data_IF_762668828093
#
_entry.id   IF_762668828093
#
_cell.length_a   1.000
_cell.length_b   1.000
_cell.length_c   1.000
_cell.angle_alpha   90.00
_cell.angle_beta   90.00
_cell.angle_gamma   90.00
#
_symmetry.space_group_name_H-M   'P 1'
#
loop_
_entity.id
_entity.type
_entity.pdbx_description
1 polymer ?
#
# COMPACT_ATOMS: atom_id res chain seq x y z
N UNK A 1 -13.43 40.52 5.76
CA UNK A 1 -12.06 39.40 6.06
C UNK A 1 -12.47 38.39 5.27
N UNK A 2 -10.93 38.31 4.57
CA UNK A 2 -10.66 36.89 3.52
C UNK A 2 -10.43 36.00 4.70
N UNK A 3 -10.88 35.13 4.84
CA UNK A 3 -10.73 33.87 5.59
C UNK A 3 -9.46 33.07 4.75
N UNK A 4 -7.93 32.99 5.04
CA UNK A 4 -6.89 32.55 4.60
C UNK A 4 -7.26 30.75 4.73
N UNK A 5 -7.66 30.34 3.48
CA UNK A 5 -8.19 29.17 3.59
C UNK A 5 -6.47 28.37 3.29
N UNK A 6 -5.66 27.93 4.45
CA UNK A 6 -4.58 27.57 3.68
C UNK A 6 -4.96 25.81 2.95
N UNK A 7 -4.98 26.17 1.71
CA UNK A 7 -5.08 25.22 0.24
C UNK A 7 -3.59 24.67 0.56
N UNK A 8 -3.74 23.20 0.57
CA UNK A 8 -2.37 22.00 0.67
C UNK A 8 -2.24 22.66 -0.82
N UNK A 9 -0.88 22.81 -1.03
CA UNK A 9 0.06 22.45 -2.68
C UNK A 9 -0.14 21.09 -3.10
N UNK A 10 -0.37 21.31 -4.42
CA UNK A 10 -0.99 19.54 -4.98
C UNK A 10 0.24 18.93 -5.03
N UNK A 11 1.74 18.95 -3.93
CA UNK A 11 3.01 18.14 -3.93
C UNK A 11 2.81 17.54 -2.52
N UNK A 12 1.86 18.92 -1.45
CA UNK A 12 1.81 18.62 -0.40
C UNK A 12 0.42 17.36 -0.24
N UNK A 13 -0.32 17.64 -0.78
CA UNK A 13 -1.59 16.36 -1.30
C UNK A 13 -1.11 15.42 -1.33
N UNK A 14 -0.46 14.89 -2.60
CA UNK A 14 0.22 13.66 -2.93
C UNK A 14 1.32 13.09 -1.40
N UNK A 15 2.14 14.49 -0.75
CA UNK A 15 3.12 13.69 0.19
C UNK A 15 2.05 13.44 1.17
N UNK A 16 1.09 14.16 1.46
CA UNK A 16 0.35 12.99 2.93
C UNK A 16 -0.27 11.92 2.25
N UNK A 17 -0.71 11.66 1.23
CA UNK A 17 -1.45 10.24 0.91
C UNK A 17 -0.35 9.41 0.85
N UNK A 18 1.02 9.58 0.47
CA UNK A 18 2.48 8.77 0.42
C UNK A 18 2.56 8.00 1.86
N UNK A 19 2.69 9.72 2.52
CA UNK A 19 3.24 9.56 3.92
C UNK A 19 2.22 8.60 4.66
N UNK A 20 0.56 8.73 4.44
CA UNK A 20 -0.25 8.38 5.40
C UNK A 20 -0.27 6.93 4.95
N UNK A 21 -0.29 5.89 3.66
CA UNK A 21 0.17 4.45 3.48
C UNK A 21 1.71 4.08 4.28
N UNK A 22 2.65 4.84 3.97
CA UNK A 22 4.02 4.45 5.18
C UNK A 22 3.88 4.22 6.13
N UNK A 23 2.63 5.38 7.02
CA UNK A 23 2.76 5.34 8.43
C UNK A 23 1.58 3.83 8.95
N UNK A 24 0.67 3.67 8.07
CA UNK A 24 -0.11 2.42 7.76
C UNK A 24 0.42 1.32 7.83
N UNK A 25 1.82 1.52 7.04
CA UNK A 25 2.33 -0.14 6.63
C UNK A 25 3.36 0.17 7.69
N UNK A 26 4.26 0.71 8.08
CA UNK A 26 5.08 0.68 9.47
C UNK A 26 3.81 -0.02 10.63
N UNK A 27 3.27 0.74 10.83
CA UNK A 27 1.98 0.52 12.06
C UNK A 27 1.62 -1.34 11.97
N UNK A 28 1.31 -1.87 10.78
CA UNK A 28 0.80 -2.67 9.99
C UNK A 28 2.09 -4.09 10.27
N UNK A 29 3.15 -3.29 9.72
CA UNK A 29 4.08 -4.39 9.92
C UNK A 29 4.70 -4.55 11.36
N UNK A 30 5.02 -3.48 12.16
CA UNK A 30 5.46 -3.28 13.74
C UNK A 30 4.28 -4.15 14.69
N UNK A 31 2.97 -4.39 14.48
CA UNK A 31 2.00 -5.59 14.73
C UNK A 31 2.05 -6.67 14.41
N UNK A 32 2.09 -6.65 12.80
CA UNK A 32 2.61 -8.23 12.90
C UNK A 32 3.76 -8.81 12.81
N UNK A 33 4.36 -8.33 13.40
CA UNK A 33 5.82 -8.69 13.56
C UNK A 33 5.88 -9.42 15.25
N UNK A 34 5.23 -8.22 16.03
CA UNK A 34 5.39 -8.75 17.27
C UNK A 34 4.38 -9.68 17.79
N UNK A 35 2.93 -9.69 16.75
CA UNK A 35 2.42 -10.98 16.74
C UNK A 35 3.14 -12.18 16.51
N UNK A 36 3.90 -12.26 15.82
CA UNK A 36 4.57 -13.64 15.17
C UNK A 36 5.72 -13.26 15.97
N UNK A 37 6.28 -13.08 16.70
CA UNK A 37 7.24 -13.22 17.93
C UNK A 37 6.98 -13.72 18.73
N UNK A 38 5.48 -13.57 19.23
CA UNK A 38 5.05 -14.28 20.39
C UNK A 38 4.70 -15.58 20.27
N UNK A 39 4.12 -15.75 19.31
CA UNK A 39 4.23 -17.26 18.51
C UNK A 39 4.91 -17.76 18.09
N UNK A 40 6.27 -17.54 18.04
CA UNK A 40 7.66 -18.01 18.15
C UNK A 40 7.95 -17.90 18.99
N UNK A 41 7.85 -17.54 20.34
CA UNK A 41 8.57 -17.62 21.31
C UNK A 41 7.83 -18.87 22.15
N UNK A 42 6.77 -18.73 22.28
CA UNK A 42 5.91 -19.67 23.13
C UNK A 42 5.98 -20.55 22.39
N UNK A 43 6.22 -21.24 20.88
CA UNK A 43 6.01 -22.11 19.78
C UNK A 43 7.17 -23.06 20.59
N UNK A 44 8.78 -21.99 20.40
CA UNK A 44 9.56 -22.38 20.83
C UNK A 44 10.12 -23.11 22.31
N UNK A 45 9.10 -22.59 23.36
CA UNK A 45 8.82 -22.53 24.71
C UNK A 45 8.09 -24.20 25.22
N UNK A 46 6.66 -24.76 24.00
CA UNK A 46 5.96 -25.29 24.32
C UNK A 46 6.90 -26.94 23.63
N UNK A 47 7.82 -26.26 22.58
CA UNK A 47 8.72 -27.61 21.83
C UNK A 47 9.71 -27.81 22.89
N UNK A 48 10.54 -27.22 22.96
CA UNK A 48 11.73 -27.11 23.94
C UNK A 48 11.50 -27.92 25.63
N UNK A 49 10.53 -26.93 25.99
CA UNK A 49 10.55 -26.73 27.61
C UNK A 49 9.23 -27.87 27.93
N UNK A 50 8.19 -27.71 27.49
CA UNK A 50 6.97 -28.58 27.74
C UNK A 50 6.63 -30.09 27.34
N UNK A 51 7.01 -30.33 25.88
CA UNK A 51 7.10 -31.46 25.10
C UNK A 51 7.63 -32.55 25.66
N UNK A 52 9.38 -32.19 26.22
CA UNK A 52 10.21 -33.10 26.70
C UNK A 52 9.73 -33.63 27.82
N UNK A 53 8.77 -33.02 28.41
CA UNK A 53 8.80 -33.01 30.22
C UNK A 53 7.66 -33.61 30.60
N UNK A 54 6.33 -33.76 29.72
CA UNK A 54 5.44 -34.99 29.21
C UNK A 54 6.15 -36.30 28.75
N UNK A 55 6.90 -36.15 28.01
CA UNK A 55 7.66 -37.50 27.48
C UNK A 55 8.22 -38.06 28.56
N UNK A 56 9.07 -37.11 29.27
CA UNK A 56 9.96 -37.55 30.15
C UNK A 56 8.46 -38.26 31.63
N UNK A 57 7.86 -37.62 31.67
CA UNK A 57 6.46 -38.32 32.50
C UNK A 57 5.87 -39.27 32.42
N UNK A 58 5.92 -39.82 30.97
CA UNK A 58 5.42 -40.81 30.58
C UNK A 58 6.07 -42.34 30.28
N UNK A 59 7.64 -41.71 30.17
CA UNK A 59 9.01 -42.52 31.04
C UNK A 59 9.19 -43.13 32.21
N UNK A 60 8.65 -42.08 32.93
CA UNK A 60 8.58 -43.00 34.19
C UNK A 60 7.42 -43.82 34.70
N UNK A 61 6.68 -44.23 33.93
CA UNK A 61 5.94 -44.80 33.95
C UNK A 61 6.35 -46.32 33.41
N UNK A 62 6.78 -45.83 32.10
CA UNK A 62 7.07 -46.93 31.23
C UNK A 62 8.04 -47.74 31.49
N UNK A 63 9.33 -47.46 32.14
CA UNK A 63 10.57 -47.62 32.97
C UNK A 63 10.23 -48.01 33.94
N UNK A 64 9.54 -47.50 34.76
CA UNK A 64 8.78 -48.35 35.87
C UNK A 64 8.62 -49.48 35.43
N UNK A 65 7.46 -49.88 35.13
CA UNK A 65 6.39 -50.57 34.96
C UNK A 65 7.42 -52.06 34.48
N UNK A 66 8.49 -51.47 33.38
CA UNK A 66 8.98 -52.54 32.92
C UNK A 66 9.81 -53.15 33.56
N UNK A 67 11.01 -52.42 35.09
CA UNK A 67 11.35 -52.80 35.92
C UNK A 67 10.04 -53.71 37.16
N UNK A 68 9.18 -53.10 37.28
CA UNK A 68 8.14 -54.33 37.93
C UNK A 68 7.64 -55.68 37.66
N UNK A 69 7.71 -55.91 35.99
CA UNK A 69 7.22 -56.73 35.18
C UNK A 69 8.71 -57.87 35.48
N UNK A 70 9.95 -56.76 34.93
CA UNK A 70 11.10 -57.95 34.92
C UNK A 70 11.01 -58.19 36.59
N UNK A 71 11.06 -57.59 37.62
CA UNK A 71 11.17 -58.25 38.79
C UNK A 71 10.17 -59.43 39.09
N UNK A 72 9.41 -59.07 39.04
CA UNK A 72 8.23 -60.32 38.91
C UNK A 72 8.69 -61.88 38.47
N UNK A 73 8.89 -61.25 37.22
CA UNK A 73 9.84 -62.45 36.31
C UNK A 73 11.37 -63.33 37.14
N UNK A 74 12.23 -62.76 37.72
CA UNK A 74 12.78 -62.85 38.66
C UNK A 74 12.59 -63.61 39.78
N UNK A 75 11.59 -63.33 40.28
CA UNK A 75 10.96 -63.50 41.96
C UNK A 75 10.24 -64.72 41.45
N UNK A 76 9.59 -65.21 40.58
CA UNK A 76 9.09 -66.45 39.95
C UNK A 76 10.00 -67.19 39.59
N UNK A 77 11.25 -67.27 39.30
CA UNK A 77 12.59 -68.19 39.10
C UNK A 77 12.75 -68.39 37.80
N UNK A 78 12.55 -67.33 36.46
CA UNK A 78 13.27 -66.92 35.84
C UNK A 78 15.00 -67.21 36.24
N UNK A 79 15.66 -67.50 35.25
CA UNK A 79 17.07 -67.33 35.51
C UNK A 79 18.07 -66.46 33.94
N UNK A 80 16.78 -66.37 33.16
CA UNK A 80 17.17 -65.28 32.02
C UNK A 80 17.74 -63.93 32.11
N UNK A 81 16.80 -63.26 33.21
CA UNK A 81 17.23 -61.95 33.95
C UNK A 81 17.96 -61.44 34.88
N UNK A 82 18.46 -60.30 34.46
CA UNK A 82 19.03 -60.37 35.38
C UNK A 82 18.56 -58.47 36.34
N UNK A 83 18.69 -59.34 37.45
CA UNK A 83 18.68 -57.87 38.68
C UNK A 83 18.82 -56.92 38.36
N UNK A 84 20.47 -56.44 37.97
CA UNK A 84 21.03 -55.45 37.72
C UNK A 84 19.95 -54.61 36.71
N UNK A 85 19.49 -55.34 35.78
CA UNK A 85 18.87 -54.44 34.81
C UNK A 85 17.33 -53.65 35.57
N UNK A 86 16.73 -54.54 36.45
CA UNK A 86 15.53 -53.82 37.12
C UNK A 86 16.26 -52.20 37.96
N UNK A 87 17.87 -52.52 38.66
CA UNK A 87 17.86 -51.58 39.35
C UNK A 87 18.18 -50.42 38.29
N UNK A 88 18.89 -50.77 36.81
CA UNK A 88 18.78 -49.70 36.47
C UNK A 88 17.71 -48.88 35.44
N UNK A 89 16.44 -49.87 35.53
CA UNK A 89 15.46 -49.01 34.89
C UNK A 89 14.58 -48.23 36.28
N UNK A 90 14.72 -48.42 37.67
CA UNK A 90 14.46 -47.63 38.69
C UNK A 90 15.59 -46.24 38.16
N UNK A 91 16.85 -46.57 38.37
CA UNK A 91 17.77 -45.71 38.15
C UNK A 91 17.03 -44.58 36.94
N UNK A 92 16.57 -44.94 36.03
CA UNK A 92 16.11 -44.61 34.94
C UNK A 92 14.60 -43.60 35.16
N UNK A 93 13.48 -44.64 35.43
CA UNK A 93 12.50 -43.67 36.32
C UNK A 93 13.18 -42.55 37.37
N UNK A 94 13.95 -42.80 38.11
CA UNK A 94 14.32 -41.64 38.82
C UNK A 94 14.73 -40.42 38.01
N UNK A 95 15.81 -40.92 37.10
CA UNK A 95 15.97 -39.64 36.05
C UNK A 95 15.69 -38.80 35.81
N UNK A 96 14.08 -39.81 35.52
CA UNK A 96 13.08 -38.85 34.29
C UNK A 96 12.30 -37.54 35.17
N UNK A 97 12.35 -38.21 36.73
CA UNK A 97 11.26 -37.22 37.81
C UNK A 97 12.35 -36.43 37.97
N UNK A 98 13.84 -36.30 38.08
CA UNK A 98 14.68 -35.64 38.89
C UNK A 98 14.61 -34.54 37.26
N UNK A 99 14.84 -34.98 36.05
CA UNK A 99 14.85 -34.49 34.75
C UNK A 99 13.66 -32.92 34.61
N UNK A 100 12.46 -33.53 35.57
CA UNK A 100 11.56 -32.49 35.30
C UNK A 100 12.02 -31.37 36.36
N UNK A 101 12.11 -31.99 37.32
CA UNK A 101 12.00 -30.92 38.66
C UNK A 101 13.77 -29.97 38.75
N UNK A 102 15.17 -30.38 38.02
CA UNK A 102 16.03 -29.66 37.84
C UNK A 102 16.83 -29.68 36.50
N UNK A 103 16.04 -30.11 35.57
CA UNK A 103 16.57 -30.13 33.84
C UNK A 103 17.36 -31.22 34.10
N UNK A 104 17.67 -31.94 32.74
CA UNK A 104 19.00 -32.83 32.59
C UNK A 104 19.21 -32.86 30.83
N UNK A 105 20.13 -34.19 30.52
CA UNK A 105 20.05 -34.43 29.27
C UNK A 105 20.57 -35.99 29.51
N UNK A 106 19.82 -36.53 28.43
CA UNK A 106 20.02 -38.15 28.70
C UNK A 106 20.45 -38.63 26.53
N UNK A 107 19.95 -39.84 25.99
CA UNK A 107 20.47 -40.34 24.53
C UNK A 107 19.41 -39.51 23.78
N UNK A 108 18.30 -39.71 25.01
CA UNK A 108 16.26 -38.94 23.78
C UNK A 108 16.28 -38.20 24.19
N UNK A 109 16.97 -36.57 24.87
CA UNK A 109 16.78 -35.54 24.84
C UNK A 109 17.67 -34.60 25.73
N UNK A 110 16.89 -33.40 25.79
CA UNK A 110 17.38 -32.39 26.93
C UNK A 110 15.82 -31.99 27.47
N UNK A 111 16.20 -31.83 28.78
CA UNK A 111 14.96 -31.48 29.50
C UNK A 111 15.32 -30.13 30.40
N UNK A 112 14.30 -28.82 30.08
CA UNK A 112 14.34 -27.67 30.88
C UNK A 112 13.37 -28.09 32.11
N UNK A 113 13.75 -27.84 33.50
CA UNK A 113 13.29 -27.68 34.78
C UNK A 113 11.78 -26.97 34.89
N UNK A 114 10.90 -27.83 35.04
CA UNK A 114 9.68 -27.49 35.14
C UNK A 114 9.67 -26.50 35.97
N UNK A 115 8.93 -25.18 36.04
CA UNK A 115 8.88 -23.71 36.84
C UNK A 115 7.67 -24.17 37.84
N UNK A 116 6.67 -24.53 36.84
CA UNK A 116 4.97 -25.04 37.49
C UNK A 116 5.22 -25.19 39.01
N UNK A 117 4.96 -25.11 40.26
CA UNK A 117 4.79 -25.24 41.35
C UNK A 117 3.97 -26.84 42.04
N UNK A 118 2.57 -26.86 41.36
CA UNK A 118 2.02 -28.14 41.50
C UNK A 118 2.81 -29.43 40.58
N UNK A 119 3.48 -28.67 39.47
CA UNK A 119 3.94 -30.32 38.90
C UNK A 119 5.38 -30.78 39.38
N UNK A 120 5.87 -29.39 40.54
CA UNK A 120 7.25 -29.72 41.18
C UNK A 120 7.10 -30.40 42.18
N UNK A 121 5.77 -29.79 43.28
CA UNK A 121 5.04 -30.76 44.50
C UNK A 121 4.67 -32.09 43.86
N UNK A 122 4.19 -32.76 43.12
CA UNK A 122 3.60 -33.98 42.85
C UNK A 122 4.80 -35.10 42.28
N UNK A 123 5.88 -34.02 41.26
CA UNK A 123 6.84 -34.99 40.97
C UNK A 123 8.20 -35.23 41.93
N UNK A 124 8.05 -34.07 43.25
CA UNK A 124 8.71 -34.59 44.39
C UNK A 124 8.64 -35.89 45.24
N UNK A 125 7.28 -35.74 45.00
CA UNK A 125 6.38 -37.07 45.89
C UNK A 125 6.39 -38.42 45.07
N UNK A 126 6.60 -38.16 43.80
CA UNK A 126 7.00 -39.40 42.78
C UNK A 126 8.26 -39.87 42.95
N UNK A 127 9.53 -38.78 42.79
CA UNK A 127 10.74 -38.89 43.47
C UNK A 127 10.61 -40.29 44.84
N UNK A 128 9.94 -39.61 45.49
CA UNK A 128 9.81 -40.09 46.96
C UNK A 128 9.20 -42.02 46.94
N UNK A 129 8.11 -41.78 46.35
CA UNK A 129 7.66 -43.04 45.56
C UNK A 129 8.36 -44.09 45.07
N UNK A 130 9.47 -43.54 44.08
CA UNK A 130 10.22 -44.34 43.57
C UNK A 130 11.54 -44.68 44.65
N UNK A 131 11.98 -44.17 45.56
CA UNK A 131 12.74 -44.64 46.65
C UNK A 131 11.86 -45.86 47.54
N UNK A 132 10.83 -45.52 48.04
CA UNK A 132 10.23 -46.26 48.67
C UNK A 132 10.04 -48.35 47.63
N UNK A 133 9.04 -48.06 46.56
CA UNK A 133 9.37 -48.75 45.67
C UNK A 133 11.19 -49.56 45.36
N UNK A 134 11.85 -48.63 45.13
CA UNK A 134 13.01 -49.47 45.22
C UNK A 134 13.74 -50.37 46.56
N UNK A 135 13.66 -49.49 47.61
CA UNK A 135 13.87 -50.20 49.09
C UNK A 135 12.44 -51.43 49.11
N UNK A 136 11.55 -51.55 48.71
CA UNK A 136 10.79 -52.31 48.62
C UNK A 136 11.38 -53.50 48.33
N UNK A 137 11.23 -53.33 46.71
CA UNK A 137 12.16 -54.09 45.68
C UNK A 137 13.17 -54.97 46.42
N UNK A 138 14.68 -54.12 46.36
CA UNK A 138 15.84 -54.40 47.28
C UNK A 138 15.34 -55.48 48.59
N UNK A 139 14.73 -55.09 49.27
CA UNK A 139 14.51 -55.83 50.72
C UNK A 139 13.60 -57.42 50.67
N UNK A 140 12.80 -57.60 49.58
CA UNK A 140 11.81 -58.57 49.10
C UNK A 140 13.48 -59.68 47.95
N UNK A 141 14.04 -59.34 47.48
CA UNK A 141 14.81 -59.79 46.23
C UNK A 141 16.02 -60.20 47.85
N UNK A 142 16.39 -59.66 48.29
CA UNK A 142 17.06 -59.85 49.77
C UNK A 142 16.72 -61.27 50.53
N UNK A 143 15.34 -61.09 50.84
CA UNK A 143 14.34 -62.24 51.58
C UNK A 143 14.47 -63.29 50.80
N UNK A 144 14.56 -63.31 49.54
CA UNK A 144 14.56 -64.58 48.53
C UNK A 144 15.55 -65.54 49.13
N UNK A 145 16.56 -65.05 49.42
CA UNK A 145 17.91 -66.01 49.67
C UNK A 145 17.86 -66.44 50.60
N UNK A 146 16.51 -65.86 51.74
CA UNK A 146 16.50 -66.15 53.00
C UNK A 146 15.22 -67.13 52.91
N UNK A 147 14.40 -67.52 52.05
CA UNK A 147 13.76 -68.80 51.66
C UNK A 147 12.05 -67.84 51.54
N UNK A 148 11.40 -68.09 52.47
CA UNK A 148 9.59 -67.75 52.95
C UNK A 148 9.48 -66.09 52.95
N UNK A 149 10.84 -65.13 53.26
CA UNK A 149 10.44 -63.63 53.71
C UNK A 149 10.17 -63.48 52.48
N UNK A 150 10.61 -63.22 50.92
CA UNK A 150 10.50 -62.46 49.60
C UNK A 150 9.74 -63.59 49.11
N UNK A 151 9.29 -64.24 49.05
CA UNK A 151 8.20 -65.51 48.29
C UNK A 151 6.87 -64.48 48.24
N UNK A 152 6.03 -65.01 46.67
CA UNK A 152 4.42 -64.47 46.66
C UNK A 152 3.86 -64.81 48.04
N UNK A 153 3.05 -63.83 47.85
CA UNK A 153 2.12 -64.08 49.21
C UNK A 153 2.73 -63.54 50.53
N UNK A 154 4.03 -63.24 50.40
CA UNK A 154 4.93 -62.79 51.62
C UNK A 154 4.08 -61.08 52.57
N UNK A 155 5.25 -60.98 53.07
CA UNK A 155 4.98 -58.93 53.40
C UNK A 155 5.21 -58.62 52.82
N UNK A 156 6.67 -59.00 52.63
CA UNK A 156 7.73 -58.57 51.32
C UNK A 156 6.73 -58.30 50.14
N UNK A 157 5.87 -59.08 49.55
CA UNK A 157 5.08 -59.09 48.34
C UNK A 157 4.08 -58.19 48.47
N UNK A 158 3.70 -58.05 49.62
CA UNK A 158 1.90 -57.26 49.94
C UNK A 158 3.06 -55.74 49.65
N UNK A 159 3.93 -55.31 50.63
CA UNK A 159 4.64 -54.17 50.71
C UNK A 159 5.09 -53.73 48.72
N UNK A 160 5.75 -54.31 48.18
CA UNK A 160 6.29 -53.94 47.06
C UNK A 160 5.01 -53.65 45.90
N UNK A 161 3.78 -54.81 45.66
CA UNK A 161 2.74 -54.05 45.39
C UNK A 161 1.83 -53.21 45.44
N UNK A 162 2.05 -52.72 47.10
CA UNK A 162 1.43 -51.50 47.23
C UNK A 162 2.54 -50.34 47.51
N UNK A 163 3.38 -50.35 47.44
CA UNK A 163 4.46 -49.15 47.04
C UNK A 163 4.46 -49.26 45.12
N UNK A 164 4.37 -50.18 44.03
CA UNK A 164 4.58 -49.80 43.14
C UNK A 164 2.88 -49.46 42.64
N UNK A 165 1.75 -50.12 42.94
CA UNK A 165 0.69 -48.92 43.27
C UNK A 165 0.05 -47.40 43.33
N UNK A 166 0.93 -47.35 44.31
CA UNK A 166 0.76 -45.92 45.33
C UNK A 166 1.78 -45.26 43.98
N UNK A 167 2.91 -45.74 43.61
CA UNK A 167 3.98 -44.95 42.67
C UNK A 167 3.58 -44.37 41.63
N UNK A 168 2.41 -45.69 40.71
CA UNK A 168 2.36 -45.86 39.37
C UNK A 168 1.07 -44.51 39.86
N UNK A 169 0.13 -44.93 40.58
CA UNK A 169 -1.03 -43.94 40.61
C UNK A 169 -0.30 -42.60 40.48
N UNK A 170 0.26 -42.50 41.49
CA UNK A 170 1.18 -40.48 41.43
C UNK A 170 2.07 -40.26 40.13
N UNK A 171 2.15 -41.07 39.36
CA UNK A 171 3.35 -40.76 38.01
C UNK A 171 1.89 -40.53 37.14
N UNK A 172 1.14 -41.39 37.13
CA UNK A 172 -0.35 -40.99 36.20
C UNK A 172 -0.63 -39.64 36.79
N UNK A 173 -0.94 -39.17 38.04
CA UNK A 173 -1.54 -37.80 38.63
C UNK A 173 -0.60 -37.04 38.21
N UNK A 174 0.63 -37.36 37.86
CA UNK A 174 2.06 -35.88 37.36
C UNK A 174 1.63 -35.69 35.72
N UNK A 175 1.50 -37.09 35.25
CA UNK A 175 1.29 -37.23 33.42
C UNK A 175 0.25 -36.39 33.32
N UNK A 176 -0.48 -36.52 34.09
CA UNK A 176 -1.98 -35.96 33.85
C UNK A 176 -1.95 -34.03 34.17
N UNK A 177 -1.11 -34.07 35.17
CA UNK A 177 -1.06 -32.56 35.45
C UNK A 177 -0.16 -31.81 34.74
N UNK A 178 1.20 -32.77 33.86
CA UNK A 178 1.83 -32.57 33.03
C UNK A 178 1.46 -32.05 31.54
N UNK A 179 0.38 -32.79 30.95
CA UNK A 179 -0.12 -32.88 29.52
C UNK A 179 -1.35 -31.46 29.66
N UNK A 180 -2.18 -31.68 31.12
CA UNK A 180 -2.83 -29.95 31.12
C UNK A 180 -1.94 -28.65 31.14
N UNK A 181 -1.10 -28.74 31.35
CA UNK A 181 -0.08 -27.48 31.56
C UNK A 181 -0.12 -27.58 29.72
N UNK A 182 0.89 -28.34 29.25
CA UNK A 182 0.77 -28.52 27.51
C UNK A 182 -0.19 -28.21 26.58
N UNK A 183 -1.17 -28.52 27.16
CA UNK A 183 -2.68 -28.42 26.60
C UNK A 183 -2.93 -26.52 26.73
N UNK A 184 -2.96 -26.56 27.90
CA UNK A 184 -3.82 -25.09 27.89
C UNK A 184 -2.43 -24.02 27.43
N UNK A 185 -1.37 -24.18 27.21
CA UNK A 185 -0.27 -23.30 26.20
C UNK A 185 -0.56 -23.51 24.95
N UNK A 186 -0.70 -24.75 24.50
CA UNK A 186 -0.89 -24.84 23.13
C UNK A 186 -2.41 -24.40 22.46
N UNK A 187 -3.43 -24.19 23.91
CA UNK A 187 -4.46 -23.29 23.27
C UNK A 187 -4.30 -22.04 23.57
N UNK A 188 -2.99 -21.89 24.39
CA UNK A 188 -2.83 -20.53 24.18
C UNK A 188 -2.49 -19.61 22.65
N UNK A 189 -1.52 -20.74 22.16
CA UNK A 189 -0.90 -20.61 21.09
C UNK A 189 -1.15 -20.47 20.13
N UNK A 190 -2.42 -21.30 19.70
CA UNK A 190 -3.80 -21.72 18.91
C UNK A 190 -4.40 -20.32 18.93
N UNK A 191 -4.84 -19.12 19.82
CA UNK A 191 -4.94 -18.50 20.03
C UNK A 191 -4.60 -17.19 19.75
N UNK A 192 -3.47 -17.16 20.17
CA UNK A 192 -1.87 -15.99 19.80
C UNK A 192 -2.32 -16.08 17.86
N UNK A 193 -1.68 -17.52 17.42
CA UNK A 193 -1.71 -17.55 16.04
C UNK A 193 -2.51 -17.01 15.28
N UNK A 194 -3.74 -17.59 15.96
CA UNK A 194 -5.24 -17.19 14.95
C UNK A 194 -5.69 -15.12 15.64
N UNK A 195 -4.95 -14.67 16.61
CA UNK A 195 -4.84 -13.42 16.37
C UNK A 195 -3.39 -12.93 15.47
N UNK A 196 -2.58 -13.20 15.63
CA UNK A 196 -0.93 -12.77 14.76
C UNK A 196 -1.86 -13.08 13.52
N UNK A 197 -2.41 -14.03 12.68
CA UNK A 197 -3.18 -14.28 11.44
C UNK A 197 -4.30 -12.70 10.99
N UNK A 198 -5.34 -12.84 12.26
CA UNK A 198 -6.35 -11.85 11.82
C UNK A 198 -5.20 -10.57 11.38
N UNK A 199 -5.05 -10.22 12.67
CA UNK A 199 -3.99 -8.91 12.29
C UNK A 199 -2.99 -8.55 10.98
N UNK A 200 -2.35 -9.69 10.90
CA UNK A 200 -1.38 -9.65 9.72
C UNK A 200 -2.65 -9.13 8.72
N UNK A 201 -3.90 -10.56 8.10
CA UNK A 201 -4.65 -9.87 7.03
C UNK A 201 -5.09 -8.54 7.24
N UNK A 202 -5.71 -8.43 8.35
CA UNK A 202 -5.96 -6.60 8.55
C UNK A 202 -5.31 -5.40 8.43
N UNK A 203 -4.01 -5.56 8.78
CA UNK A 203 -2.72 -5.08 7.84
C UNK A 203 -3.33 -4.68 6.56
N UNK A 204 -3.02 -5.65 6.13
CA UNK A 204 -2.66 -5.69 4.00
C UNK A 204 -3.86 -5.31 3.88
N UNK A 205 -4.85 -5.41 4.20
CA UNK A 205 -6.34 -4.97 4.27
C UNK A 205 -6.55 -3.33 4.69
N UNK A 206 -6.28 -2.70 5.10
CA UNK A 206 -5.67 -1.44 5.97
C UNK A 206 -4.88 -0.50 4.69
N UNK A 207 -3.80 -1.29 4.68
CA UNK A 207 -2.90 -0.98 3.46
C UNK A 207 -3.47 -0.21 1.88
N UNK A 208 -4.07 -1.16 1.27
CA UNK A 208 -4.98 -1.25 0.22
C UNK A 208 -6.12 -0.68 0.54
N UNK A 209 -7.12 -0.53 1.67
CA UNK A 209 -7.98 0.18 1.63
C UNK A 209 -7.38 1.75 1.82
N UNK A 210 -6.73 2.04 2.09
CA UNK A 210 -5.80 3.37 2.17
C UNK A 210 -4.63 3.83 1.06
N UNK A 211 -4.23 2.40 0.08
CA UNK A 211 -3.78 2.66 -1.12
C UNK A 211 -4.60 3.52 -2.53
N UNK A 212 -5.77 2.68 -1.99
CA UNK A 212 -7.23 2.45 -3.30
C UNK A 212 -7.73 4.42 -3.13
N UNK A 213 -7.90 4.51 -1.63
CA UNK A 213 -8.81 5.70 -0.87
C UNK A 213 -7.45 6.79 -1.55
N UNK A 214 -6.48 6.81 -1.61
CA UNK A 214 -5.29 7.71 -2.14
C UNK A 214 -5.54 8.01 -3.23
N UNK A 215 -5.37 6.67 -3.84
CA UNK A 215 -5.25 6.61 -5.27
C UNK A 215 -6.88 7.57 -6.04
N UNK A 216 -7.89 7.50 -5.36
CA UNK A 216 -9.25 7.92 -5.96
C UNK A 216 -8.87 9.82 -5.80
N UNK A 217 -8.55 9.79 -4.56
CA UNK A 217 -8.10 11.22 -3.70
C UNK A 217 -7.35 11.43 -4.64
N UNK A 218 -5.84 11.52 -5.21
CA UNK A 218 -5.13 12.34 -6.12
C UNK A 218 -6.00 12.47 -7.75
N UNK A 219 -6.40 11.23 -7.73
CA UNK A 219 -7.08 11.30 -9.09
C UNK A 219 -8.34 12.61 -9.53
N UNK A 220 -8.84 12.58 -8.09
CA UNK A 220 -9.69 13.64 -8.37
C UNK A 220 -9.70 14.93 -7.62
N UNK A 221 -8.29 14.82 -7.00
CA UNK A 221 -8.26 16.02 -6.83
C UNK A 221 -7.17 17.32 -7.76
N UNK A 222 -5.93 16.34 -8.52
CA UNK A 222 -5.13 16.42 -9.10
C UNK A 222 -5.41 16.41 -10.66
N UNK A 223 -5.45 15.01 -10.80
CA UNK A 223 -5.62 14.11 -12.37
C UNK A 223 -6.65 15.00 -13.50
N UNK A 224 -7.70 14.70 -13.06
CA UNK A 224 -8.96 15.57 -13.39
C UNK A 224 -8.78 17.00 -13.74
N UNK A 225 -8.58 17.60 -12.65
CA UNK A 225 -8.54 18.98 -12.61
C UNK A 225 -7.85 19.63 -13.79
N UNK A 226 -6.27 18.88 -13.91
CA UNK A 226 -5.22 18.95 -14.53
C UNK A 226 -5.91 18.59 -16.17
N UNK A 227 -6.19 17.64 -16.46
CA UNK A 227 -7.00 17.83 -18.00
C UNK A 227 -7.83 18.53 -17.55
N UNK A 228 -8.90 19.40 -17.34
CA UNK A 228 -9.76 20.07 -17.32
C UNK A 228 -9.09 21.54 -17.45
N UNK A 229 -7.89 21.71 -17.08
CA UNK A 229 -6.84 22.81 -17.69
C UNK A 229 -6.62 22.50 -18.98
N UNK A 230 -6.16 21.70 -19.17
CA UNK A 230 -5.65 21.40 -20.31
C UNK A 230 -6.39 21.54 -21.76
N UNK A 231 -7.14 21.07 -21.69
CA UNK A 231 -8.74 21.01 -22.53
C UNK A 231 -8.47 22.23 -22.91
N UNK A 232 -9.03 23.52 -21.67
CA UNK A 232 -9.36 24.65 -21.39
C UNK A 232 -8.33 25.45 -22.36
N UNK A 233 -7.25 25.23 -21.81
CA UNK A 233 -5.47 25.53 -22.38
C UNK A 233 -5.90 25.58 -24.26
N UNK A 234 -6.15 24.37 -24.40
CA UNK A 234 -6.06 23.83 -25.95
C UNK A 234 -7.60 24.64 -27.05
N UNK A 235 -8.56 25.18 -26.28
CA UNK A 235 -9.57 25.55 -26.95
C UNK A 235 -9.46 27.26 -26.81
N UNK A 236 -8.46 27.35 -26.02
CA UNK A 236 -8.10 29.05 -26.12
C UNK A 236 -7.12 29.24 -26.91
N UNK A 237 -6.60 28.57 -27.07
CA UNK A 237 -4.96 27.87 -27.99
C UNK A 237 -6.16 28.41 -29.74
N UNK A 238 -6.87 27.35 -30.17
CA UNK A 238 -7.52 27.41 -31.41
C UNK A 238 -8.83 28.34 -31.48
N UNK A 239 -8.81 29.38 -30.48
CA UNK A 239 -9.49 30.71 -30.88
C UNK A 239 -10.99 30.51 -29.96
N UNK A 240 -11.42 29.50 -29.12
CA UNK A 240 -12.76 29.05 -28.58
C UNK A 240 -12.44 29.70 -27.38
N UNK A 241 -13.32 31.30 -27.37
CA UNK A 241 -13.01 31.79 -25.95
C UNK A 241 -14.24 31.47 -25.12
N UNK A 242 -15.53 31.05 -25.68
CA UNK A 242 -16.54 30.40 -24.71
C UNK A 242 -16.17 28.77 -24.37
N UNK A 243 -15.69 28.38 -24.44
CA UNK A 243 -15.53 26.90 -24.19
C UNK A 243 -15.38 27.81 -22.66
N UNK A 244 -16.14 26.17 -21.81
CA UNK A 244 -16.81 26.06 -20.84
C UNK A 244 -15.72 26.09 -19.56
N UNK A 245 -15.71 27.28 -18.62
CA UNK A 245 -14.51 26.77 -17.27
C UNK A 245 -15.26 25.90 -16.48
N UNK A 246 -13.72 25.07 -15.63
CA UNK A 246 -14.35 24.19 -14.59
C UNK A 246 -14.79 24.98 -13.69
N UNK A 247 -15.94 24.33 -12.67
CA UNK A 247 -16.51 24.74 -11.79
C UNK A 247 -16.11 24.59 -10.67
N UNK A 248 -14.91 24.07 -10.44
CA UNK A 248 -13.94 24.16 -9.60
C UNK A 248 -13.30 25.04 -8.91
N UNK A 249 -13.15 25.57 -7.58
CA UNK A 249 -11.71 26.32 -7.35
C UNK A 249 -11.08 25.94 -6.57
N UNK A 250 -9.64 26.09 -6.31
CA UNK A 250 -9.06 25.78 -6.13
C UNK A 250 -7.69 26.90 -5.61
N UNK A 251 -7.17 26.98 -4.01
CA UNK A 251 -6.17 28.14 -3.83
C UNK A 251 -4.93 27.37 -4.27
N UNK A 252 -4.21 26.38 -4.33
CA UNK A 252 -3.33 25.32 -4.87
C UNK A 252 -2.50 26.18 -6.15
N UNK A 253 -1.61 25.12 -6.42
CA UNK A 253 -1.14 25.58 -8.29
C UNK A 253 -1.83 24.95 -9.09
N UNK A 254 -2.62 24.54 -9.46
CA UNK A 254 -4.02 23.99 -10.08
C UNK A 254 -5.17 25.52 -10.37
N UNK A 255 -5.05 26.28 -9.11
CA UNK A 255 -5.60 27.21 -8.74
C UNK A 255 -5.35 28.55 -9.34
N UNK A 256 -3.86 29.05 -9.05
CA UNK A 256 -2.90 29.63 -10.08
C UNK A 256 -2.83 29.36 -11.76
N UNK A 257 -3.22 28.49 -11.82
CA UNK A 257 -2.91 28.03 -13.34
C UNK A 257 -4.33 28.16 -14.10
N UNK A 258 -5.42 27.93 -13.71
CA UNK A 258 -6.37 28.17 -13.74
C UNK A 258 -7.06 29.93 -14.11
N UNK A 259 -5.99 30.79 -13.17
CA UNK A 259 -6.21 32.21 -13.23
C UNK A 259 -5.48 32.72 -14.77
N UNK A 260 -4.43 31.90 -14.39
CA UNK A 260 -3.24 32.65 -15.43
C UNK A 260 -4.00 32.44 -16.88
N UNK A 261 -4.67 31.59 -17.03
CA UNK A 261 -5.54 30.85 -18.47
C UNK A 261 -6.66 31.84 -18.35
N UNK A 262 -7.59 31.77 -17.39
CA UNK A 262 -8.24 33.27 -17.01
C UNK A 262 -7.95 34.70 -18.20
N UNK A 263 -6.94 34.92 -17.67
CA UNK A 263 -5.77 35.51 -18.43
C UNK A 263 -5.51 35.92 -19.59
N UNK A 264 -5.06 34.96 -20.10
CA UNK A 264 -4.83 34.26 -21.25
C UNK A 264 -6.11 34.39 -22.20
N UNK A 265 -7.18 34.14 -22.00
CA UNK A 265 -8.32 34.53 -22.63
C UNK A 265 -8.74 35.75 -22.84
N UNK A 266 -8.80 36.67 -21.94
CA UNK A 266 -9.13 37.95 -21.97
C UNK A 266 -7.71 38.12 -23.55
N UNK A 267 -6.74 38.09 -23.59
CA UNK A 267 -5.63 38.77 -24.07
C UNK A 267 -6.12 37.63 -25.69
N UNK A 268 -6.56 36.52 -26.16
CA UNK A 268 -6.82 36.32 -26.83
C UNK A 268 -8.47 36.89 -27.77
N UNK A 269 -9.33 37.19 -26.62
CA UNK A 269 -10.64 37.57 -26.85
C UNK A 269 -10.03 39.28 -27.65
N UNK A 270 -9.14 40.41 -26.73
CA UNK A 270 -8.75 41.22 -27.10
C UNK A 270 -7.86 41.34 -28.86
N UNK A 271 -7.25 39.98 -29.04
CA UNK A 271 -6.03 40.04 -29.94
C UNK A 271 -7.18 40.08 -31.47
N UNK A 272 -8.22 39.14 -31.24
CA UNK A 272 -9.46 39.09 -32.11
C UNK A 272 -10.64 40.48 -32.44
N UNK A 273 -10.70 41.17 -31.51
CA UNK A 273 -11.14 42.59 -31.18
C UNK A 273 -10.45 43.26 -32.39
N UNK A 274 -9.22 43.38 -31.87
CA UNK A 274 -8.52 44.25 -32.64
C UNK A 274 -7.84 43.89 -33.59
N UNK A 275 -8.46 42.62 -34.66
CA UNK A 275 -8.13 41.95 -36.00
C UNK A 275 -9.55 42.43 -36.49
N UNK A 276 -10.28 42.71 -35.74
CA UNK A 276 -11.78 42.89 -36.30
C UNK A 276 -11.94 44.24 -36.93
N UNK A 277 -11.42 45.27 -35.71
CA UNK A 277 -11.17 46.23 -36.15
C UNK A 277 -10.19 47.19 -37.12
N UNK A 278 -9.06 46.20 -37.53
CA UNK A 278 -8.24 46.39 -38.57
C UNK A 278 -8.98 45.97 -39.36
N UNK A 279 -9.72 45.10 -39.46
CA UNK A 279 -10.19 44.61 -41.10
C UNK A 279 -11.35 45.61 -41.16
N UNK A 280 -12.01 45.96 -40.13
CA UNK A 280 -13.31 47.49 -40.44
C UNK A 280 -12.42 48.40 -41.24
N UNK A 281 -11.15 48.52 -40.29
CA UNK A 281 -10.40 50.06 -40.86
C UNK A 281 -9.84 50.23 -42.28
N UNK A 282 -9.65 49.01 -42.65
CA UNK A 282 -8.70 48.27 -44.43
C UNK A 282 -9.71 48.27 -45.36
N UNK A 283 -11.13 48.08 -44.81
CA UNK A 283 -12.28 47.89 -45.61
C UNK A 283 -13.05 49.65 -45.63
N UNK A 284 -13.14 50.23 -44.79
CA UNK A 284 -13.05 51.80 -44.73
C UNK A 284 -11.99 52.23 -45.69
N UNK A 285 -10.82 52.39 -45.81
CA UNK A 285 -9.88 52.75 -46.23
C UNK A 285 -10.20 52.29 -47.18
N UNK A 286 -10.36 51.19 -48.26
CA UNK A 286 -10.39 50.66 -49.03
C UNK A 286 -11.41 51.45 -49.99
N UNK A 287 -12.98 51.45 -49.18
CA UNK A 287 -14.04 52.07 -49.82
C UNK A 287 -13.43 53.24 -49.70
N UNK A 288 -13.58 54.44 -49.20
CA UNK A 288 -12.39 55.79 -49.17
C UNK A 288 -11.83 55.74 -50.50
N UNK A 289 -10.94 55.22 -50.39
CA UNK A 289 -10.05 55.32 -51.58
C UNK A 289 -10.45 55.02 -53.33
N UNK A 290 -11.65 53.70 -53.17
CA UNK A 290 -12.42 53.73 -54.68
C UNK A 290 -13.27 55.01 -54.64
N UNK A 291 -14.24 55.61 -53.68
CA UNK A 291 -14.56 56.63 -53.94
C UNK A 291 -13.96 57.59 -54.27
N UNK A 292 -12.35 58.21 -53.65
CA UNK A 292 -11.76 59.32 -54.03
C UNK A 292 -11.31 58.83 -55.56
N UNK A 293 -10.90 57.95 -56.03
CA UNK A 293 -10.47 57.55 -57.57
C UNK A 293 -11.85 57.73 -58.10
N UNK A 294 -13.17 57.19 -58.36
CA UNK A 294 -14.19 57.53 -58.72
C UNK A 294 -14.39 59.26 -58.61
N UNK A 295 -13.98 59.98 -57.62
CA UNK A 295 -14.12 61.72 -57.85
C UNK A 295 -13.21 62.32 -58.94
N UNK A 296 -11.76 61.49 -58.74
CA UNK A 296 -10.69 61.84 -59.70
C UNK A 296 -11.15 61.35 -61.29
N UNK A 297 -11.44 60.77 -61.50
CA UNK A 297 -11.98 60.22 -63.01
C UNK A 297 -13.23 60.90 -63.57
N UNK A 298 -13.76 61.13 -62.53
CA UNK A 298 -15.18 61.90 -62.86
C UNK A 298 -14.68 63.47 -63.33
N UNK A 299 -13.50 64.11 -62.43
CA UNK A 299 -12.66 65.52 -62.34
C UNK A 299 -12.55 65.94 -63.52
N UNK A 300 -11.58 64.48 -63.85
CA UNK A 300 -10.91 64.64 -64.96
C UNK A 300 -11.56 64.74 -66.18
N UNK A 301 -12.99 63.37 -66.42
CA UNK A 301 -13.80 63.50 -67.43
C UNK A 301 -14.41 64.85 -67.35
N UNK A 302 -14.73 65.85 -66.60
CA UNK A 302 -15.16 67.59 -66.75
C UNK A 302 -14.05 68.30 -67.20
N UNK A 303 -12.82 67.86 -66.61
CA UNK A 303 -12.01 69.18 -66.98
C UNK A 303 -11.45 68.75 -68.80
N UNK A 304 -11.04 67.59 -68.66
CA UNK A 304 -11.39 66.98 -69.82
C UNK A 304 -12.24 67.51 -71.39
N UNK A 305 -13.29 67.41 -70.88
CA UNK A 305 -14.45 67.98 -71.59
C UNK A 305 -14.54 69.27 -71.96
N UNK A 306 -14.65 70.43 -70.85
CA UNK A 306 -14.12 71.56 -70.77
C UNK A 306 -13.06 72.35 -71.46
N UNK A 307 -11.79 71.37 -71.75
CA UNK A 307 -10.22 71.31 -72.60
C UNK A 307 -10.88 71.73 -74.09
N UNK A 308 -11.34 70.26 -73.89
CA UNK A 308 -11.59 69.92 -75.55
C UNK A 308 -12.85 70.69 -76.05
N UNK A 309 -14.21 71.27 -75.26
CA UNK A 309 -14.57 72.36 -75.50
C UNK A 309 -13.89 73.65 -76.20
N UNK A 310 -13.06 74.54 -75.05
CA UNK A 310 -12.12 75.60 -75.22
C UNK A 310 -11.25 74.80 -76.74
N UNK A 311 -10.79 74.27 -76.80
CA UNK A 311 -10.22 73.84 -78.08
C UNK A 311 -11.02 73.50 -78.91
N UNK A 312 -12.09 73.34 -79.32
CA UNK A 312 -13.07 73.41 -80.38
C UNK A 312 -13.84 74.61 -80.67
N UNK A 313 -13.91 76.05 -79.36
CA UNK A 313 -14.17 76.96 -79.71
C UNK A 313 -13.02 77.98 -80.15
N UNK A 314 -11.60 77.41 -79.83
CA UNK A 314 -10.90 78.34 -80.24
C UNK A 314 -10.01 78.01 -81.78
N UNK A 315 -10.68 76.27 -82.35
CA UNK A 315 -10.35 75.99 -83.95
C UNK A 315 -11.49 76.71 -84.72
N UNK A 316 -12.62 77.11 -84.04
CA UNK A 316 -13.54 77.41 -84.51
C UNK A 316 -13.52 78.92 -84.82
N UNK A 317 -12.44 79.80 -83.52
CA UNK A 317 -12.20 81.18 -84.38
C UNK A 317 -11.08 81.20 -85.30
N UNK A 318 -10.44 80.35 -85.43
CA UNK A 318 -9.34 80.61 -86.08
C UNK A 318 -9.35 79.81 -87.25
N UNK A 319 -10.59 79.11 -87.66
CA UNK A 319 -11.79 79.04 -88.95
C UNK A 319 -12.18 80.21 -89.53
N UNK A 320 -13.03 80.76 -88.49
CA UNK A 320 -13.45 82.05 -88.78
C UNK A 320 -11.88 83.09 -89.10
N UNK A 321 -11.50 83.47 -88.39
CA UNK A 321 -10.34 84.28 -89.03
C UNK A 321 -9.75 83.79 -90.59
N UNK A 322 -9.42 83.09 -90.86
CA UNK A 322 -9.09 82.51 -92.31
C UNK A 322 -10.28 82.76 -93.23
N UNK A 323 -11.40 82.39 -93.02
CA UNK A 323 -12.44 82.82 -94.16
C UNK A 323 -11.88 84.06 -93.95
N UNK A 324 -12.08 84.91 -92.82
CA UNK A 324 -12.43 86.48 -93.24
C UNK A 324 -10.94 86.98 -93.75
N UNK A 325 -9.46 86.05 -93.73
CA UNK A 325 -8.35 86.61 -94.45
C UNK A 325 -8.72 86.26 -96.30
N UNK A 326 -9.75 84.91 -96.04
CA UNK A 326 -10.14 84.74 -97.84
C UNK A 326 -10.60 85.67 -98.00
N UNK A 327 -12.04 86.04 -97.50
CA UNK A 327 -12.75 87.33 -97.97
C UNK A 327 -11.88 88.83 -98.04
N UNK A 328 -10.84 88.98 -97.23
CA UNK A 328 -10.09 90.36 -97.41
C UNK A 328 -9.07 89.96 -98.81
N UNK A 329 -8.50 88.91 -99.45
CA UNK A 329 -8.05 88.25 -100.28
C UNK A 329 -8.57 88.16 -101.56
N UNK A 330 -10.49 88.02 -101.74
CA UNK A 330 -11.04 88.00 -102.76
C UNK A 330 -11.73 89.42 -102.69
N UNK A 331 -11.36 90.15 -101.67
CA UNK A 331 -11.61 91.95 -101.98
C UNK A 331 -10.74 92.95 -102.64
N UNK A 332 -9.38 92.35 -101.93
CA UNK A 332 -8.10 92.92 -102.61
C UNK A 332 -8.23 92.27 -104.22
N UNK A 333 -8.57 91.76 -105.06
CA UNK A 333 -8.86 91.31 -106.12
C UNK A 333 -9.93 92.35 -107.07
N UNK A 334 -11.01 92.62 -106.37
CA UNK A 334 -11.75 93.10 -107.34
C UNK A 334 -11.48 94.84 -106.99
N UNK A 335 -10.29 95.43 -106.52
CA UNK A 335 -9.97 97.13 -106.59
C UNK A 335 -8.98 96.76 -107.33
N UNK A 336 -8.48 95.66 -107.92
CA UNK A 336 -7.49 95.90 -109.11
C UNK A 336 -7.45 96.18 -110.10
N UNK A 337 -9.20 96.01 -110.98
CA UNK A 337 -9.64 96.03 -112.56
C UNK A 337 -10.81 97.08 -112.69
N UNK A 338 -10.79 97.96 -111.74
CA UNK A 338 -11.57 99.29 -112.08
C UNK A 338 -10.47 100.29 -112.69
N UNK A 339 -9.82 100.41 -112.86
CA UNK A 339 -8.56 101.46 -113.44
C UNK A 339 -7.57 101.02 -114.80
N UNK A 340 -8.22 100.01 -115.50
CA UNK A 340 -7.88 100.34 -116.91
C UNK A 340 -9.08 99.95 -118.07
N UNK A 341 -9.40 100.80 -119.18
CA UNK A 341 -10.39 100.56 -120.25
C UNK A 341 -11.80 101.57 -120.10
#
# INVERSE_FOLDING_TARGET
MRSGTFSLSVAHKIGATMALLIAVAVVSSLVAYNATQRVGENGIELGEAEAPLADAAMEIKLTATHAHLLFEEIMSGDQGESIDEVWRLIGEARFYARAILQGGSNDEGTFIATSDPAVREIVQDVETKIDLFEQAARERHAGLASGVAGAAGSKADEIFDETFESFIARADEAEELIHGSMESSLESLRAEAAWARTVSLGGVGAMILVFLAGTVYVHRAVAVRLRDLDKLARAYAEGDTDAPVPTWRSGDELGRLAEALARFREGVIRQRQLAEEAAEQEQRRAGEQRELERRTAQSFHETTRTFFDALEGAAGDLISAVDTLERMSARSGELSIRWSG
#
